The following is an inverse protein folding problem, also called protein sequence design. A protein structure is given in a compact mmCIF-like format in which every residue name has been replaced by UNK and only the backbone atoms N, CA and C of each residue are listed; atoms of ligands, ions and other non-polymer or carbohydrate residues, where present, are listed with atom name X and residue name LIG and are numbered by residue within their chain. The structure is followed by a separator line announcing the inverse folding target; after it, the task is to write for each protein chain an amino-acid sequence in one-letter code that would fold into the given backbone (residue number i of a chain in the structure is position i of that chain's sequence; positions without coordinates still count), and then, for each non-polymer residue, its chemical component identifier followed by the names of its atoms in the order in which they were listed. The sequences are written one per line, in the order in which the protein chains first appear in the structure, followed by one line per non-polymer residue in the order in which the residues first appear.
data_IF_983839798259
#
_entry.id   IF_983839798259
#
_cell.length_a   1.000
_cell.length_b   1.000
_cell.length_c   1.000
_cell.angle_alpha   90.00
_cell.angle_beta   90.00
_cell.angle_gamma   90.00
#
_symmetry.space_group_name_H-M   'P 1'
#
loop_
_entity.id
_entity.type
_entity.pdbx_description
1 polymer ?
#
# COMPACT_ATOMS: atom_id res chain seq x y z
N UNK A 1 -15.65 -2.60 11.96
CA UNK A 1 -16.46 -2.60 11.72
C UNK A 1 -16.73 -1.15 10.57
N UNK A 2 -16.52 -1.61 9.29
CA UNK A 2 -16.73 -0.67 8.11
C UNK A 2 -17.90 -0.79 7.35
N UNK A 3 -18.28 0.42 6.88
CA UNK A 3 -19.64 0.58 6.29
C UNK A 3 -19.60 -0.33 5.18
N UNK A 4 -20.61 -1.26 4.88
CA UNK A 4 -20.68 -2.04 3.49
C UNK A 4 -20.95 -1.43 2.21
N UNK A 5 -20.96 0.07 2.69
CA UNK A 5 -20.79 1.16 1.06
C UNK A 5 -19.83 1.86 1.32
N UNK A 6 -18.95 2.26 0.19
CA UNK A 6 -17.73 3.16 -0.32
C UNK A 6 -18.92 4.36 0.10
N UNK A 7 -17.70 5.35 0.92
CA UNK A 7 -18.70 6.47 0.85
C UNK A 7 -18.43 7.88 -0.18
N UNK A 8 -19.12 8.51 -0.23
CA UNK A 8 -19.91 9.23 -1.77
C UNK A 8 -18.13 9.48 -1.84
N UNK A 9 -17.43 10.32 -0.92
CA UNK A 9 -15.91 10.61 -1.02
C UNK A 9 -15.05 9.33 -1.97
N UNK A 10 -15.07 8.27 -1.01
CA UNK A 10 -14.67 7.25 -2.37
C UNK A 10 -15.19 6.89 -3.22
N UNK A 11 -15.94 7.21 -3.78
CA UNK A 11 -16.89 7.38 -4.41
C UNK A 11 -16.40 7.79 -6.10
N UNK A 12 -16.41 9.14 -5.96
CA UNK A 12 -16.32 10.57 -6.26
C UNK A 12 -14.86 10.12 -6.75
N UNK A 13 -13.42 10.00 -5.68
CA UNK A 13 -12.28 9.75 -6.03
C UNK A 13 -11.50 8.75 -7.06
N UNK A 14 -12.94 7.32 -6.69
CA UNK A 14 -12.58 6.14 -7.62
C UNK A 14 -13.10 6.79 -9.28
N UNK A 15 -14.21 7.32 -9.23
CA UNK A 15 -14.50 7.77 -10.66
C UNK A 15 -14.21 8.48 -11.44
N UNK A 16 -13.68 9.89 -10.55
CA UNK A 16 -12.86 10.92 -11.24
C UNK A 16 -11.32 11.13 -11.23
N UNK A 17 -10.68 10.78 -10.22
CA UNK A 17 -9.07 11.09 -9.65
C UNK A 17 -8.57 9.63 -10.62
N UNK A 18 -9.20 8.95 -9.95
CA UNK A 18 -8.25 7.38 -10.17
C UNK A 18 -8.55 6.73 -11.66
N UNK A 19 -10.13 6.59 -11.72
CA UNK A 19 -10.68 6.28 -12.96
C UNK A 19 -10.16 4.92 -13.30
N UNK A 20 -9.84 4.19 -14.37
CA UNK A 20 -9.10 2.69 -14.81
C UNK A 20 -7.42 2.90 -13.74
N UNK A 21 -6.67 3.38 -13.49
CA UNK A 21 -5.30 3.35 -12.80
C UNK A 21 -5.45 2.82 -11.67
N UNK A 22 -4.70 2.55 -11.06
CA UNK A 22 -4.02 1.96 -9.66
C UNK A 22 -4.03 2.99 -8.63
N UNK A 23 -4.50 3.14 -7.74
CA UNK A 23 -4.03 4.09 -6.37
C UNK A 23 -2.32 4.55 -6.52
N UNK A 24 -1.69 3.70 -6.62
CA UNK A 24 -0.19 3.72 -6.54
C UNK A 24 0.66 4.55 -7.96
N UNK A 25 -0.11 4.26 -9.05
CA UNK A 25 0.53 4.72 -10.14
C UNK A 25 -0.24 6.07 -10.07
N UNK A 26 -1.05 6.85 -9.86
CA UNK A 26 -1.22 8.33 -9.91
C UNK A 26 -0.26 9.08 -9.65
N UNK A 27 0.15 10.00 -10.15
CA UNK A 27 1.12 11.45 -10.14
C UNK A 27 1.18 11.93 -8.73
N UNK A 28 1.99 12.22 -7.73
CA UNK A 28 2.11 13.29 -6.99
C UNK A 28 1.89 15.13 -7.33
N UNK A 29 1.98 15.06 -8.06
CA UNK A 29 2.42 16.56 -8.75
C UNK A 29 0.78 17.20 -9.32
N UNK A 30 -0.36 15.72 -9.16
CA UNK A 30 -1.50 15.92 -9.47
C UNK A 30 -1.98 17.30 -8.83
N UNK A 31 -2.57 18.30 -9.85
CA UNK A 31 -3.46 19.69 -8.84
C UNK A 31 -5.11 19.44 -8.91
N UNK A 32 -5.02 17.95 -9.21
CA UNK A 32 -6.77 17.42 -8.57
C UNK A 32 -6.73 17.23 -8.28
N UNK A 33 -7.62 17.37 -7.02
CA UNK A 33 -8.52 16.12 -5.96
C UNK A 33 -8.53 17.38 -4.59
N UNK A 34 -8.84 16.98 -3.75
CA UNK A 34 -9.15 17.39 -2.17
C UNK A 34 -7.58 17.55 -1.54
N UNK A 35 -7.66 18.71 -0.74
CA UNK A 35 -5.97 18.70 0.18
C UNK A 35 -6.10 17.31 0.49
N UNK A 36 -6.83 16.62 1.29
CA UNK A 36 -6.57 15.36 1.52
C UNK A 36 -6.37 14.10 0.39
N UNK A 37 -7.07 14.34 -0.39
CA UNK A 37 -6.57 13.53 -1.68
C UNK A 37 -4.80 13.46 -1.91
N UNK A 38 -4.13 15.16 -1.97
CA UNK A 38 -2.87 15.56 -1.96
C UNK A 38 -1.98 14.76 -0.81
N UNK A 39 -2.48 14.85 0.44
CA UNK A 39 -1.95 14.18 1.65
C UNK A 39 -1.97 12.59 1.84
N UNK A 40 -3.26 12.07 0.92
CA UNK A 40 -2.90 10.53 0.73
C UNK A 40 -1.86 9.98 -0.42
N UNK A 41 -2.04 11.15 -1.45
CA UNK A 41 -0.88 10.66 -2.26
C UNK A 41 0.97 11.01 -1.74
N UNK A 42 1.03 11.73 -0.96
CA UNK A 42 2.21 12.38 -0.53
C UNK A 42 2.96 11.21 0.44
N UNK A 43 1.98 10.89 1.20
CA UNK A 43 2.01 9.95 2.20
C UNK A 43 1.90 8.18 1.65
N UNK A 44 1.54 8.03 0.11
CA UNK A 44 1.92 6.65 -0.44
C UNK A 44 2.53 5.95 -0.10
N UNK A 45 3.92 6.80 -0.46
CA UNK A 45 4.88 5.44 -0.27
C UNK A 45 5.54 4.77 1.04
N UNK A 46 5.59 5.86 1.91
CA UNK A 46 5.59 4.90 3.46
C UNK A 46 4.01 4.06 3.39
N UNK A 47 3.17 4.35 3.06
CA UNK A 47 2.24 3.26 3.10
C UNK A 47 2.07 2.29 2.62
N UNK A 48 2.80 1.85 1.17
CA UNK A 48 3.21 1.00 0.55
C UNK A 48 4.10 0.05 1.65
N UNK A 49 5.29 0.26 2.03
CA UNK A 49 5.64 -0.35 2.84
C UNK A 49 4.60 -1.34 4.02
N UNK A 50 3.92 -0.70 4.66
CA UNK A 50 2.54 -1.65 5.55
C UNK A 50 1.57 -2.05 4.74
N UNK A 51 0.93 -2.62 3.24
CA UNK A 51 0.26 -2.97 2.45
C UNK A 51 1.00 -3.88 1.60
N UNK A 52 0.20 -5.00 1.43
CA UNK A 52 0.45 -6.40 0.98
C UNK A 52 -0.82 -6.99 0.41
N UNK A 53 -0.89 -7.85 -0.81
CA UNK A 53 -2.03 -8.50 -1.56
C UNK A 53 -1.87 -10.27 -1.55
N UNK A 54 -2.56 -10.94 -0.95
CA UNK A 54 -2.47 -11.81 -1.02
C UNK A 54 -3.83 -12.32 -2.24
N UNK A 55 -2.83 -12.62 -3.37
CA UNK A 55 -3.37 -13.05 -4.81
C UNK A 55 -3.82 -14.49 -4.57
N UNK A 56 -5.42 -14.40 -5.07
CA UNK A 56 -6.19 -15.38 -5.58
C UNK A 56 -6.35 -15.19 -6.88
N UNK A 57 -7.68 -14.45 -7.34
CA UNK A 57 -8.08 -14.91 -8.66
C UNK A 57 -7.35 -13.74 -9.43
N UNK A 58 -6.99 -12.55 -8.68
CA UNK A 58 -5.49 -11.55 -8.77
C UNK A 58 -6.45 -10.54 -9.75
N UNK A 59 -7.84 -10.23 -10.28
CA UNK A 59 -8.69 -9.64 -11.25
C UNK A 59 -8.84 -7.89 -10.78
N UNK A 60 -8.57 -7.92 -9.09
CA UNK A 60 -8.32 -6.26 -8.50
C UNK A 60 -7.18 -6.15 -8.39
N UNK A 61 -6.23 -7.15 -8.35
CA UNK A 61 -4.88 -6.89 -7.98
C UNK A 61 -3.60 -6.10 -9.15
N UNK A 62 -2.83 -4.64 -9.35
CA UNK A 62 -2.47 -4.66 -10.28
C UNK A 62 -0.96 -5.58 -10.00
N UNK A 63 -0.59 -6.00 -11.32
CA UNK A 63 0.35 -6.62 -11.62
C UNK A 63 1.76 -5.84 -10.94
N UNK A 64 1.69 -4.65 -11.43
CA UNK A 64 3.34 -3.48 -11.06
C UNK A 64 3.19 -2.65 -10.03
N UNK A 65 2.24 -2.15 -9.36
CA UNK A 65 1.88 -1.51 -8.57
C UNK A 65 1.36 -1.97 -7.06
N UNK A 66 0.81 -3.05 -7.30
CA UNK A 66 0.74 -3.85 -5.61
C UNK A 66 1.68 -4.26 -5.46
N UNK A 67 1.66 -5.09 -3.78
CA UNK A 67 3.07 -5.92 -3.33
C UNK A 67 2.20 -6.95 -3.39
N UNK A 68 2.27 -8.31 -4.33
CA UNK A 68 1.41 -9.30 -4.58
C UNK A 68 2.99 -10.44 -4.70
N UNK A 69 4.13 -10.08 -4.75
CA UNK A 69 5.39 -10.39 -4.67
C UNK A 69 6.41 -10.30 -4.06
N UNK A 70 6.71 -11.28 -3.50
CA UNK A 70 8.39 -11.46 -2.21
C UNK A 70 9.34 -10.52 -3.17
N UNK A 71 9.15 -10.02 -4.37
CA UNK A 71 10.43 -8.92 -4.83
C UNK A 71 9.74 -7.79 -4.99
N UNK A 72 8.61 -7.25 -4.05
CA UNK A 72 8.11 -6.32 -3.54
C UNK A 72 7.10 -5.76 -4.89
N UNK A 73 7.16 -3.86 -5.23
CA UNK A 73 6.87 -3.52 -6.17
C UNK A 73 7.40 -3.97 -7.54
N UNK A 74 6.70 -4.55 -8.48
CA UNK A 74 7.24 -4.66 -10.08
C UNK A 74 7.98 -3.73 -10.51
N UNK A 75 7.12 -2.47 -10.70
CA UNK A 75 7.25 -1.38 -10.80
C UNK A 75 8.81 -1.07 -10.75
N UNK A 76 9.12 -1.10 -9.43
CA UNK A 76 10.59 -0.60 -8.71
C UNK A 76 11.89 -1.69 -9.14
N UNK A 77 11.28 -2.29 -9.70
CA UNK A 77 12.85 -3.53 -10.40
C UNK A 77 12.84 -3.46 -11.92
N UNK A 78 11.78 -3.16 -12.61
CA UNK A 78 11.18 -3.40 -14.17
C UNK A 78 11.34 -1.78 -14.48
N UNK A 79 11.24 -0.75 -14.04
CA UNK A 79 11.42 0.20 -14.40
C UNK A 79 10.04 1.09 -15.15
N UNK A 80 10.16 2.32 -16.14
CA UNK A 80 8.82 2.55 -16.70
C UNK A 80 8.89 1.96 -18.37
N UNK A 81 9.80 1.03 -18.35
CA UNK A 81 9.53 0.18 -19.51
C UNK A 81 9.78 -1.36 -19.34
N UNK A 82 9.24 -1.69 -18.31
CA UNK A 82 9.16 -2.71 -18.01
C UNK A 82 7.85 -3.74 -18.38
N UNK A 83 7.02 -3.21 -19.02
CA UNK A 83 5.48 -3.32 -19.22
C UNK A 83 5.80 -3.86 -21.06
N UNK A 84 6.27 -3.34 -21.53
CA UNK A 84 7.37 -3.75 -22.79
C UNK A 84 8.12 -4.77 -23.05
N UNK A 85 9.29 -5.09 -21.97
CA UNK A 85 9.17 -6.43 -21.86
C UNK A 85 8.77 -7.70 -21.67
N UNK A 86 7.54 -7.30 -20.37
CA UNK A 86 6.57 -8.54 -20.37
C UNK A 86 5.72 -8.54 -21.41
N UNK A 87 5.30 -7.23 -22.31
CA UNK A 87 4.52 -7.57 -23.21
C UNK A 87 2.70 -7.46 -22.54
N UNK A 88 2.80 -6.25 -21.19
CA UNK A 88 1.50 -6.48 -20.78
C UNK A 88 1.31 -4.74 -20.96
N UNK A 89 0.15 -4.35 -20.82
CA UNK A 89 -0.27 -3.05 -20.29
C UNK A 89 -0.09 -2.82 -19.29
N UNK A 90 0.57 -1.36 -18.79
CA UNK A 90 0.73 -0.45 -17.56
C UNK A 90 -0.40 -0.79 -16.93
N UNK A 91 -1.87 -0.77 -16.98
CA UNK A 91 -2.79 -1.35 -16.50
C UNK A 91 -3.25 -2.76 -15.98
N UNK A 92 -2.37 -3.61 -16.56
CA UNK A 92 -2.40 -4.71 -15.96
C UNK A 92 -2.70 -5.49 -14.66
N UNK A 93 -3.97 -6.13 -14.59
CA UNK A 93 -3.72 -6.86 -13.24
C UNK A 93 -2.70 -8.31 -13.23
N UNK A 94 -2.96 -8.73 -12.28
CA UNK A 94 -2.36 -10.33 -11.77
C UNK A 94 -2.99 -11.19 -12.52
N UNK A 95 -4.39 -11.41 -12.70
CA UNK A 95 -5.13 -11.89 -13.10
C UNK A 95 -4.83 -12.12 -14.85
N UNK A 96 -4.61 -11.11 -15.88
CA UNK A 96 -4.07 -10.70 -16.90
C UNK A 96 -2.96 -11.12 -17.47
N UNK A 97 -1.68 -10.86 -16.40
CA UNK A 97 -0.57 -11.39 -16.02
C UNK A 97 -0.59 -12.92 -16.09
N UNK A 98 -1.46 -14.13 -15.89
CA UNK A 98 -1.65 -15.08 -15.47
C UNK A 98 -2.63 -15.83 -16.61
N UNK A 99 -3.14 -15.48 -17.14
CA UNK A 99 -4.02 -16.13 -18.54
C UNK A 99 -3.31 -15.22 -19.37
N UNK A 100 -3.03 -14.18 -19.86
CA UNK A 100 -2.46 -13.98 -21.22
C UNK A 100 -1.21 -13.88 -21.11
N UNK A 101 -0.34 -15.36 -21.48
CA UNK A 101 0.90 -14.95 -22.54
C UNK A 101 1.54 -15.94 -22.83
N UNK A 102 2.41 -16.12 -23.90
CA UNK A 102 3.41 -16.77 -24.44
C UNK A 102 5.03 -16.12 -23.84
N UNK A 103 5.09 -17.37 -23.01
CA UNK A 103 6.44 -17.21 -22.34
C UNK A 103 7.40 -16.11 -23.45
N UNK A 104 8.22 -15.53 -23.15
CA UNK A 104 9.06 -15.06 -23.70
C UNK A 104 10.57 -15.46 -22.50
N UNK A 105 11.32 -15.55 -23.63
CA UNK A 105 12.92 -15.96 -23.08
C UNK A 105 13.78 -14.89 -23.13
N UNK A 106 13.62 -14.48 -21.75
CA UNK A 106 14.30 -12.94 -20.94
C UNK A 106 15.65 -13.62 -21.16
N UNK A 107 16.75 -12.63 -21.29
CA UNK A 107 17.90 -12.64 -20.90
C UNK A 107 18.04 -12.36 -19.61
N UNK A 108 17.34 -10.90 -19.26
CA UNK A 108 17.62 -10.60 -18.19
C UNK A 108 17.35 -11.23 -16.89
N UNK A 109 17.74 -11.64 -15.68
CA UNK A 109 17.59 -12.21 -14.43
C UNK A 109 16.60 -11.93 -13.64
N UNK A 110 16.16 -10.60 -13.60
CA UNK A 110 14.60 -10.30 -12.85
C UNK A 110 13.62 -10.39 -13.87
N UNK A 111 13.30 -10.38 -14.87
CA UNK A 111 12.38 -10.90 -15.76
C UNK A 111 12.07 -12.52 -16.20
N UNK A 112 13.34 -13.13 -15.75
CA UNK A 112 13.37 -14.50 -15.52
C UNK A 112 12.47 -14.85 -14.20
N UNK A 113 13.64 -14.22 -13.16
CA UNK A 113 11.79 -14.56 -11.79
C UNK A 113 10.87 -14.16 -12.09
N UNK A 114 10.26 -13.13 -12.34
CA UNK A 114 9.16 -12.58 -12.18
C UNK A 114 7.97 -14.22 -13.43
N UNK A 115 8.85 -14.45 -14.68
CA UNK A 115 8.09 -15.61 -15.08
C UNK A 115 8.07 -16.43 -14.28
N UNK A 116 8.71 -16.93 -13.57
CA UNK A 116 8.91 -18.31 -12.49
C UNK A 116 7.77 -17.90 -11.33
N UNK A 117 7.73 -16.81 -11.13
CA UNK A 117 6.67 -16.55 -9.75
C UNK A 117 5.48 -17.15 -10.55
N UNK A 118 5.21 -16.01 -11.89
CA UNK A 118 3.95 -15.95 -12.61
C UNK A 118 3.45 -17.81 -12.32
N UNK A 119 4.28 -18.47 -13.01
CA UNK A 119 4.25 -20.22 -13.03
C UNK A 119 3.76 -20.51 -11.70
N UNK A 120 4.08 -19.96 -10.50
CA UNK A 120 4.46 -20.64 -9.14
C UNK A 120 2.76 -20.36 -8.83
N UNK A 121 2.38 -19.30 -9.23
CA UNK A 121 0.62 -18.32 -9.04
C UNK A 121 0.13 -18.96 -10.00
N UNK A 122 0.13 -19.28 -11.23
CA UNK A 122 -0.44 -20.21 -11.57
C UNK A 122 -1.27 -21.87 -11.14
N UNK A 123 -0.39 -22.63 -10.73
CA UNK A 123 -0.26 -23.41 -10.38
C UNK A 123 -1.03 -23.12 -9.17
N UNK A 124 -1.56 -22.60 -7.77
CA UNK A 124 -2.01 -21.95 -6.92
C UNK A 124 -3.48 -21.21 -6.83
N UNK A 125 -3.61 -20.54 -8.28
CA UNK A 125 -4.79 -19.63 -8.33
C UNK A 125 -5.92 -20.20 -8.01
N UNK A 126 -6.94 -20.14 -7.06
CA UNK A 126 -8.29 -20.30 -6.91
C UNK A 126 -9.35 -18.93 -7.44
N UNK A 127 -9.53 -19.29 -8.76
CA UNK A 127 -9.98 -18.19 -9.26
C UNK A 127 -11.91 -17.68 -8.81
N UNK A 128 -12.21 -18.41 -7.91
CA UNK A 128 -13.30 -18.18 -7.23
C UNK A 128 -13.22 -17.17 -6.01
N UNK A 129 -11.78 -17.60 -5.55
CA UNK A 129 -11.78 -16.53 -4.68
C UNK A 129 -10.91 -15.00 -4.61
N UNK A 130 -11.81 -14.25 -3.81
CA UNK A 130 -11.30 -13.03 -3.87
C UNK A 130 -9.80 -12.20 -3.23
N UNK A 131 -9.09 -11.16 -3.80
CA UNK A 131 -7.68 -11.12 -3.54
C UNK A 131 -7.83 -10.77 -1.68
N UNK A 132 -7.19 -11.16 -0.78
CA UNK A 132 -7.00 -10.47 -0.05
C UNK A 132 -5.55 -9.20 0.15
N UNK A 133 -6.75 -7.72 1.14
CA UNK A 133 -5.81 -6.81 1.32
C UNK A 133 -5.37 -7.24 2.89
N UNK A 134 -4.17 -7.16 2.71
CA UNK A 134 -3.26 -7.23 3.84
C UNK A 134 -2.41 -6.41 4.62
N UNK A 135 -2.56 -5.76 5.60
CA UNK A 135 -1.61 -5.00 6.36
C UNK A 135 -0.59 -5.44 7.69
N UNK A 136 0.44 -4.37 7.49
CA UNK A 136 1.74 -5.18 8.29
C UNK A 136 1.23 -4.70 10.08
N UNK A 137 1.42 -5.62 10.68
CA UNK A 137 0.64 -5.82 12.29
C UNK A 137 1.71 -5.49 13.06
N UNK A 138 3.20 -6.05 12.47
CA UNK A 138 4.52 -6.26 13.18
C UNK A 138 5.52 -6.72 12.24
N UNK A 139 6.60 -6.57 12.74
CA UNK A 139 7.62 -7.21 12.14
C UNK A 139 7.71 -8.41 10.93
N UNK A 140 7.14 -8.24 9.70
CA UNK A 140 6.84 -9.58 9.09
C UNK A 140 5.51 -10.21 9.30
N UNK A 141 4.88 -9.20 9.87
CA UNK A 141 3.54 -10.01 10.39
C UNK A 141 2.76 -9.19 9.74
N UNK A 142 1.53 -9.97 8.85
CA UNK A 142 0.64 -9.14 8.17
C UNK A 142 -0.96 -9.84 8.48
N UNK A 143 -1.71 -8.70 8.70
CA UNK A 143 -3.62 -9.63 8.67
C UNK A 143 -4.46 -8.55 7.61
N UNK A 144 -5.62 -9.52 7.20
CA UNK A 144 -6.54 -8.84 6.67
C UNK A 144 -7.32 -7.80 7.56
N UNK A 145 -6.96 -7.30 8.56
CA UNK A 145 -7.51 -6.37 9.18
C UNK A 145 -6.83 -4.96 9.37
N UNK A 146 -7.21 -3.77 9.07
CA UNK A 146 -6.56 -2.72 9.38
C UNK A 146 -6.35 -2.29 11.19
N UNK A 147 -5.40 -2.17 11.31
CA UNK A 147 -4.81 -1.18 12.51
C UNK A 147 -3.92 -0.32 12.79
N UNK A 148 -4.73 1.20 12.72
CA UNK A 148 -4.04 2.72 12.91
C UNK A 148 -2.92 2.42 14.08
N UNK A 149 -3.34 1.58 15.26
CA UNK A 149 -3.02 1.76 16.15
C UNK A 149 -1.33 1.40 16.08
N UNK A 150 -1.41 0.21 15.62
CA UNK A 150 -0.36 -0.61 15.32
C UNK A 150 0.61 -0.26 14.39
N UNK A 151 -0.02 0.51 12.94
CA UNK A 151 0.89 1.43 11.98
C UNK A 151 1.35 2.66 12.86
N UNK A 152 0.81 3.25 13.73
CA UNK A 152 1.30 4.33 14.16
C UNK A 152 2.47 4.02 15.23
N UNK A 153 2.15 3.08 16.01
CA UNK A 153 3.34 1.87 16.93
C UNK A 153 4.66 1.89 15.77
N UNK A 154 4.80 1.30 14.67
CA UNK A 154 5.67 1.07 13.58
C UNK A 154 6.41 2.61 12.88
N UNK A 155 5.65 3.40 13.14
CA UNK A 155 5.78 5.43 12.43
C UNK A 155 6.70 5.78 13.43
N UNK A 156 6.59 5.90 14.23
CA UNK A 156 7.05 6.51 15.86
C UNK A 156 8.06 6.42 15.90
N UNK A 157 9.29 6.91 16.14
CA UNK A 157 10.16 6.83 16.83
C UNK A 157 10.21 7.03 18.24
N UNK A 158 10.62 5.97 18.72
CA UNK A 158 10.70 5.77 20.49
C UNK A 158 11.53 6.71 20.75
N UNK A 159 11.42 7.72 21.46
CA UNK A 159 12.40 8.48 22.63
C UNK A 159 12.33 7.69 23.70
N UNK A 160 13.04 8.09 24.92
CA UNK A 160 13.15 7.85 26.03
C UNK A 160 12.41 8.13 26.86
N UNK A 161 11.34 7.41 27.79
CA UNK A 161 10.80 8.03 28.42
C UNK A 161 10.96 9.16 29.54
N UNK A 162 10.50 10.32 29.48
CA UNK A 162 11.01 11.59 30.12
C UNK A 162 10.23 11.39 31.59
N UNK A 163 10.96 11.48 32.43
CA UNK A 163 10.54 11.57 33.95
C UNK A 163 9.50 12.22 34.19
N UNK A 164 9.60 13.44 33.53
CA UNK A 164 8.55 14.59 33.67
C UNK A 164 6.83 14.41 33.46
N UNK A 165 6.93 12.86 32.52
CA UNK A 165 5.64 12.98 31.11
C UNK A 165 4.68 12.99 31.84
N UNK A 166 4.45 12.21 33.53
CA UNK A 166 3.45 12.11 34.30
C UNK A 166 2.57 13.44 34.71
N UNK A 167 3.97 14.31 34.57
CA UNK A 167 3.68 15.34 35.77
C UNK A 167 3.06 16.57 34.45
N UNK A 168 2.84 16.12 32.99
CA UNK A 168 1.96 16.98 31.84
C UNK A 168 1.07 16.62 31.85
N UNK A 169 1.46 15.25 31.40
CA UNK A 169 0.42 14.20 30.47
C UNK A 169 -0.34 13.01 31.80
N UNK A 170 -0.94 13.87 32.16
CA UNK A 170 -1.75 12.90 33.34
C UNK A 170 -3.61 12.57 33.31
N UNK A 171 -4.11 11.73 33.43
CA UNK A 171 -5.58 11.40 33.51
C UNK A 171 -6.64 12.87 33.97
N UNK A 172 -7.71 13.41 32.76
CA UNK A 172 -8.19 14.25 33.29
C UNK A 172 -7.16 15.78 33.02
N UNK A 173 -5.98 15.49 32.76
CA UNK A 173 -5.36 16.95 32.35
C UNK A 173 -6.12 17.92 31.60
N UNK A 174 -6.20 19.13 31.43
CA UNK A 174 -6.43 20.12 30.62
C UNK A 174 -5.79 20.21 29.17
N UNK A 175 -5.87 19.31 28.00
CA UNK A 175 -4.74 19.62 26.95
C UNK A 175 -3.95 20.77 26.83
N UNK A 176 -4.33 22.05 26.74
CA UNK A 176 -3.85 23.15 27.00
C UNK A 176 -3.21 23.44 27.85
N UNK A 177 -3.22 23.32 29.06
CA UNK A 177 -2.68 23.65 30.07
C UNK A 177 -1.00 22.41 30.22
N UNK A 178 -1.39 21.28 29.66
CA UNK A 178 -0.46 20.34 29.46
C UNK A 178 0.10 20.70 28.43
N UNK A 179 0.05 21.38 27.24
CA UNK A 179 0.54 21.79 26.12
C UNK A 179 1.94 22.91 26.42
N UNK A 180 1.28 24.07 27.62
CA UNK A 180 1.86 24.89 27.95
C UNK A 180 2.89 24.61 29.07
N UNK A 181 2.63 23.16 29.96
CA UNK A 181 3.95 23.00 30.55
C UNK A 181 4.80 22.04 30.17
N UNK A 182 4.40 21.18 28.86
CA UNK A 182 5.36 20.66 28.27
C UNK A 182 6.43 21.85 27.54
N UNK A 183 5.75 23.04 26.78
CA UNK A 183 6.69 23.79 26.53
C UNK A 183 8.07 24.79 27.46
N UNK A 184 7.11 24.72 28.37
CA UNK A 184 8.37 25.16 29.36
C UNK A 184 9.16 23.84 29.92
N UNK A 185 8.50 22.70 29.99
CA UNK A 185 9.67 21.63 30.47
C UNK A 185 10.24 21.12 29.12
N UNK A 186 10.35 21.76 28.44
CA UNK A 186 11.25 21.07 26.85
C UNK A 186 12.09 22.46 26.27
N UNK A 187 11.95 23.42 26.63
CA UNK A 187 13.02 25.02 26.66
C UNK A 187 13.96 24.78 27.88
#
# INVERSE_FOLDING_TARGET
MASSHPSLWIRWVKTYLIQKDFFWSVKENTSLGSWVWRKLLKYRDKAKQFYKVEVNNGRNTSFRFDVWSPMGFLFDITGSRGFIDMGLPITATVSEALSSRRRRNHRTEHLRMIENLLNTYRNRADHEREDISLWKHSENVYKPLESSKKTWLQLRLTGPIRSWYRGVWFTHSTPKFSFFAWLVVHN
#
